data_IF_802010978564
#
_entry.id   IF_802010978564
#
_cell.length_a   1.000
_cell.length_b   1.000
_cell.length_c   1.000
_cell.angle_alpha   90.00
_cell.angle_beta   90.00
_cell.angle_gamma   90.00
#
_symmetry.space_group_name_H-M   'P 1'
#
loop_
_entity.id
_entity.type
_entity.pdbx_description
1 polymer ?
#
# COMPACT_ATOMS: atom_id res chain seq x y z
N UNK A 1 -14.93 0.73 -20.28
CA UNK A 1 -12.68 0.07 -20.26
C UNK A 1 -12.86 -0.30 -22.00
N UNK A 2 -13.64 0.08 -22.87
CA UNK A 2 -13.74 -0.08 -24.43
C UNK A 2 -11.90 1.16 -24.91
N UNK A 3 -12.26 2.20 -24.04
CA UNK A 3 -11.10 3.30 -24.40
C UNK A 3 -10.05 3.22 -23.95
N UNK A 4 -9.14 2.13 -23.06
CA UNK A 4 -8.21 1.66 -22.94
C UNK A 4 -7.78 0.50 -23.63
N UNK A 5 -6.23 0.64 -23.20
CA UNK A 5 -5.36 -0.37 -24.44
C UNK A 5 -5.22 -1.46 -23.02
N UNK A 6 -4.81 -2.85 -23.15
CA UNK A 6 -5.16 -3.70 -21.92
C UNK A 6 -4.50 -4.62 -22.90
N UNK A 7 -3.07 -5.21 -22.04
CA UNK A 7 -2.98 -6.62 -22.89
C UNK A 7 -1.62 -6.96 -21.95
N UNK A 8 -0.57 -7.93 -22.50
CA UNK A 8 0.36 -8.72 -21.59
C UNK A 8 1.59 -7.76 -20.74
N UNK A 9 2.16 -8.56 -19.70
CA UNK A 9 2.75 -7.66 -18.84
C UNK A 9 3.73 -6.40 -19.16
N UNK A 10 4.34 -6.47 -20.71
CA UNK A 10 4.65 -5.86 -21.76
C UNK A 10 4.32 -4.51 -22.37
N UNK A 11 2.89 -4.40 -22.01
CA UNK A 11 2.08 -3.52 -23.13
C UNK A 11 2.58 -2.12 -22.94
N UNK A 12 3.22 -1.36 -23.80
CA UNK A 12 3.44 -0.07 -24.08
C UNK A 12 2.55 0.68 -23.27
N UNK A 13 2.91 1.52 -22.56
CA UNK A 13 2.06 2.96 -22.73
C UNK A 13 1.73 3.64 -24.11
N UNK A 14 0.59 4.60 -23.86
CA UNK A 14 0.04 5.06 -25.02
C UNK A 14 -0.41 6.35 -25.48
N UNK A 15 -0.33 6.68 -26.16
CA UNK A 15 -0.90 8.12 -26.72
C UNK A 15 -2.26 8.35 -25.95
N UNK A 16 -2.58 9.37 -25.51
CA UNK A 16 -3.93 9.97 -25.44
C UNK A 16 -4.47 10.13 -26.68
N UNK A 17 -5.84 9.81 -27.16
CA UNK A 17 -6.44 10.77 -28.12
C UNK A 17 -7.82 11.03 -27.71
N UNK A 18 -8.21 12.06 -27.89
CA UNK A 18 -9.33 12.72 -27.73
C UNK A 18 -10.34 12.02 -27.97
N UNK A 19 -11.77 11.51 -26.96
CA UNK A 19 -13.19 11.04 -28.02
C UNK A 19 -12.43 9.46 -28.38
N UNK A 20 -10.96 8.78 -27.87
CA UNK A 20 -10.22 7.77 -28.12
C UNK A 20 -9.62 7.00 -27.22
N UNK A 21 -8.45 6.42 -27.87
CA UNK A 21 -7.52 5.95 -26.51
C UNK A 21 -7.05 6.66 -24.96
N UNK A 22 -7.22 6.08 -24.05
CA UNK A 22 -7.27 6.88 -22.75
C UNK A 22 -5.93 6.13 -22.12
N UNK A 23 -5.17 5.34 -22.80
CA UNK A 23 -3.88 5.07 -21.98
C UNK A 23 -3.78 3.59 -22.15
N UNK A 24 -2.94 3.18 -21.30
CA UNK A 24 -2.64 1.77 -21.07
C UNK A 24 -3.02 1.53 -19.77
N UNK A 25 -3.73 0.53 -19.74
CA UNK A 25 -3.97 0.19 -18.07
C UNK A 25 -3.17 -0.79 -17.59
N UNK A 26 -1.97 -0.56 -16.43
CA UNK A 26 -1.40 -1.80 -16.04
C UNK A 26 -1.64 -1.97 -14.71
N UNK A 27 -1.34 -2.78 -14.15
CA UNK A 27 -0.90 -3.78 -13.24
C UNK A 27 0.45 -4.29 -12.84
N UNK A 28 1.53 -4.13 -12.11
CA UNK A 28 1.23 -2.99 -10.88
C UNK A 28 1.21 -1.66 -11.17
N UNK A 29 0.82 -0.91 -10.52
CA UNK A 29 0.91 0.53 -10.61
C UNK A 29 2.41 1.33 -10.55
N UNK A 30 1.91 2.26 -11.29
CA UNK A 30 3.51 3.25 -11.73
C UNK A 30 4.39 3.52 -10.73
N UNK A 31 3.70 2.95 -9.26
CA UNK A 31 4.70 2.97 -8.11
C UNK A 31 5.05 1.64 -7.32
N UNK A 32 4.67 0.52 -8.31
CA UNK A 32 4.91 -0.85 -8.32
C UNK A 32 3.72 -1.69 -7.11
N UNK A 33 4.23 -2.48 -7.18
CA UNK A 33 3.77 -3.57 -6.19
C UNK A 33 4.45 -3.69 -4.70
N UNK A 34 5.64 -3.84 -4.43
CA UNK A 34 6.27 -3.72 -3.74
C UNK A 34 7.91 -2.91 -3.83
N UNK A 35 7.76 -2.01 -3.07
CA UNK A 35 8.22 -0.88 -3.47
C UNK A 35 9.43 -0.21 -2.47
N UNK A 36 10.00 0.50 -2.29
CA UNK A 36 10.86 1.09 -1.47
C UNK A 36 10.75 1.57 -0.08
N UNK A 37 9.59 1.12 0.31
CA UNK A 37 9.23 0.65 1.83
C UNK A 37 10.22 -0.06 2.78
N UNK A 38 10.56 -1.34 1.35
CA UNK A 38 11.11 -2.73 1.98
C UNK A 38 10.42 -3.62 2.13
N UNK A 39 11.26 -4.48 3.03
CA UNK A 39 10.60 -5.75 3.67
C UNK A 39 11.38 -6.33 5.11
N UNK A 40 10.64 -6.87 5.79
CA UNK A 40 11.51 -7.19 6.94
C UNK A 40 11.99 -9.03 6.62
N UNK A 41 13.04 -9.28 7.46
CA UNK A 41 13.69 -10.65 7.26
C UNK A 41 14.42 -11.56 8.55
N UNK A 42 13.40 -12.41 8.60
CA UNK A 42 14.17 -12.95 10.20
C UNK A 42 15.03 -13.94 9.63
N UNK A 43 16.70 -13.89 10.07
CA UNK A 43 16.96 -14.96 9.78
C UNK A 43 17.41 -15.66 10.31
N UNK A 44 16.50 -15.70 11.87
CA UNK A 44 16.75 -17.33 12.19
C UNK A 44 15.42 -18.28 11.72
N UNK A 45 14.59 -18.10 11.18
CA UNK A 45 13.39 -18.68 10.91
C UNK A 45 13.75 -18.59 8.95
N UNK A 46 14.32 -18.16 8.45
CA UNK A 46 14.29 -17.92 6.88
C UNK A 46 13.67 -17.23 6.57
N UNK A 47 12.29 -16.29 6.99
CA UNK A 47 10.97 -15.79 6.42
C UNK A 47 11.42 -14.48 6.04
N UNK A 48 10.74 -13.78 4.90
CA UNK A 48 10.65 -12.36 4.05
C UNK A 48 9.15 -12.39 4.71
N UNK A 49 9.10 -11.01 4.53
CA UNK A 49 7.56 -9.85 4.90
C UNK A 49 7.75 -9.03 4.30
N UNK A 50 6.92 -9.12 3.23
CA UNK A 50 7.28 -8.23 2.70
C UNK A 50 5.65 -7.22 2.15
N UNK A 51 5.31 -6.28 2.57
CA UNK A 51 4.24 -5.40 2.10
C UNK A 51 4.27 -4.99 0.84
N UNK A 52 3.14 -5.63 0.03
CA UNK A 52 2.76 -4.75 -1.70
C UNK A 52 1.26 -4.27 -1.54
N UNK A 53 1.13 -3.92 -2.74
CA UNK A 53 0.27 -3.28 -2.95
C UNK A 53 -0.58 -4.07 -4.08
N UNK A 54 -2.02 -3.75 -4.52
CA UNK A 54 -2.56 -4.59 -5.42
C UNK A 54 -3.06 -3.78 -6.16
N UNK A 55 -2.35 -2.03 -6.72
CA UNK A 55 -3.46 -1.14 -7.71
C UNK A 55 -2.97 -1.25 -8.85
N UNK A 56 -3.54 -0.58 -9.30
CA UNK A 56 -3.66 -0.03 -11.24
C UNK A 56 -3.20 1.10 -12.00
N UNK A 57 -2.19 1.53 -12.71
CA UNK A 57 -2.37 2.83 -12.65
C UNK A 57 -2.59 2.93 -14.95
N UNK A 58 -3.09 4.60 -15.05
CA UNK A 58 -3.25 4.52 -16.50
C UNK A 58 -2.18 5.26 -16.88
N UNK A 59 -0.81 4.19 -17.82
CA UNK A 59 0.22 5.14 -18.15
C UNK A 59 -0.13 5.79 -19.75
N UNK A 60 -0.29 6.85 -19.56
CA UNK A 60 -0.53 8.09 -20.80
C UNK A 60 0.91 8.66 -21.03
N UNK A 61 0.74 8.56 -22.43
CA UNK A 61 1.70 9.62 -23.08
C UNK A 61 1.35 10.83 -23.93
N UNK A 62 1.94 12.11 -24.20
CA UNK A 62 1.47 13.31 -24.72
C UNK A 62 2.87 13.28 -26.09
N UNK A 63 2.59 13.82 -27.05
CA UNK A 63 3.87 14.94 -27.39
C UNK A 63 4.16 15.56 -26.20
N UNK A 64 5.18 16.11 -26.39
CA UNK A 64 6.08 17.35 -25.78
C UNK A 64 5.65 18.91 -26.26
N UNK A 65 5.31 19.19 -25.56
CA UNK A 65 5.07 21.13 -26.48
C UNK A 65 6.26 21.77 -26.94
N UNK A 66 5.90 22.55 -27.85
CA UNK A 66 6.80 23.57 -28.60
C UNK A 66 7.74 24.15 -26.92
N UNK A 67 8.91 24.20 -26.86
CA UNK A 67 9.69 24.84 -26.09
C UNK A 67 9.54 24.43 -24.71
N UNK A 68 9.19 23.32 -24.82
CA UNK A 68 9.08 22.31 -23.37
C UNK A 68 10.32 21.42 -22.81
N UNK A 69 11.26 21.90 -21.58
CA UNK A 69 12.03 21.16 -21.40
C UNK A 69 12.49 20.45 -21.16
N UNK A 70 13.64 19.63 -21.86
CA UNK A 70 13.51 18.24 -22.14
C UNK A 70 13.78 17.48 -23.65
N UNK A 71 14.67 16.23 -23.87
CA UNK A 71 14.68 15.59 -24.99
C UNK A 71 14.23 14.97 -25.30
N UNK A 72 13.02 14.89 -24.57
CA UNK A 72 11.96 12.97 -25.03
C UNK A 72 10.78 13.80 -25.50
N UNK A 73 10.75 12.95 -26.88
CA UNK A 73 9.85 13.37 -27.79
C UNK A 73 8.08 12.96 -27.00
N UNK A 74 8.21 12.05 -26.53
CA UNK A 74 6.75 11.81 -25.42
C UNK A 74 6.85 11.89 -23.89
N UNK A 75 5.92 12.81 -23.54
CA UNK A 75 5.93 12.72 -22.36
C UNK A 75 4.88 12.21 -21.34
N UNK A 76 4.81 11.64 -19.93
CA UNK A 76 3.69 11.44 -19.27
C UNK A 76 3.04 12.30 -19.19
N UNK A 77 1.90 11.84 -19.49
CA UNK A 77 0.54 13.36 -19.58
C UNK A 77 -0.46 12.83 -18.07
N UNK A 78 0.05 13.60 -17.35
CA UNK A 78 -0.37 13.33 -16.08
C UNK A 78 -1.74 13.29 -15.32
N UNK A 79 -1.89 15.04 -16.52
CA UNK A 79 -3.61 15.39 -16.46
C UNK A 79 -4.58 15.55 -17.66
N UNK A 80 -4.29 14.40 -18.35
CA UNK A 80 -4.87 13.94 -19.64
C UNK A 80 -5.66 12.57 -19.08
N UNK A 81 -7.33 12.71 -20.37
CA UNK A 81 -8.10 11.58 -19.95
C UNK A 81 -8.43 11.45 -18.74
N UNK A 82 -9.15 10.15 -18.75
CA UNK A 82 -10.25 10.11 -17.75
C UNK A 82 -9.51 8.52 -16.76
N UNK A 83 -10.10 8.54 -15.75
CA UNK A 83 -9.67 7.21 -15.00
C UNK A 83 -10.86 6.39 -15.16
N UNK A 84 -10.41 4.84 -15.30
CA UNK A 84 -11.60 3.69 -15.26
C UNK A 84 -12.08 3.51 -13.75
N UNK A 85 -13.12 3.68 -13.96
CA UNK A 85 -14.05 3.57 -12.67
C UNK A 85 -15.41 2.62 -12.84
N UNK A 86 -14.96 1.18 -12.30
CA UNK A 86 -16.52 0.55 -12.17
C UNK A 86 -18.10 1.16 -11.88
N UNK A 87 -19.34 1.36 -12.19
CA UNK A 87 -20.26 1.90 -12.30
C UNK A 87 -20.14 2.24 -10.40
N UNK A 88 -20.91 3.54 -9.98
CA UNK A 88 -20.79 4.18 -8.44
C UNK A 88 -19.63 4.36 -8.07
N UNK A 89 -18.08 4.69 -8.59
CA UNK A 89 -16.98 4.96 -8.34
C UNK A 89 -16.19 4.01 -7.59
N UNK A 90 -17.34 2.56 -7.75
CA UNK A 90 -16.08 1.16 -7.30
C UNK A 90 -14.70 0.80 -7.92
N UNK A 91 -13.74 0.55 -7.06
CA UNK A 91 -12.24 -0.29 -7.24
C UNK A 91 -12.73 -1.13 -9.14
N UNK A 92 -11.67 -1.11 -9.62
CA UNK A 92 -11.73 -1.36 -10.90
C UNK A 92 -11.20 -3.32 -10.78
N UNK A 93 -10.25 -3.70 -10.20
CA UNK A 93 -9.77 -4.71 -9.55
C UNK A 93 -10.66 -5.22 -8.25
N UNK A 94 -10.26 -6.89 -8.13
CA UNK A 94 -10.59 -7.02 -7.13
C UNK A 94 -9.58 -7.08 -6.11
N UNK A 95 -9.96 -7.25 -4.14
CA UNK A 95 -9.04 -7.08 -3.65
C UNK A 95 -8.56 -8.33 -3.26
N UNK A 96 -7.18 -8.74 -2.26
CA UNK A 96 -6.76 -7.32 -1.54
C UNK A 96 -6.08 -6.32 -1.84
N UNK A 97 -6.18 -4.66 -1.38
CA UNK A 97 -5.51 -3.69 -2.65
C UNK A 97 -4.62 -3.64 -1.38
N UNK A 98 -3.75 -3.59 -0.75
CA UNK A 98 -2.83 -4.27 0.33
C UNK A 98 -2.52 -5.21 0.86
N UNK A 99 -1.44 -5.54 1.24
CA UNK A 99 -1.16 -7.00 1.60
C UNK A 99 0.25 -7.36 2.28
N UNK A 100 0.16 -7.90 3.18
CA UNK A 100 1.09 -8.32 3.91
C UNK A 100 1.68 -9.90 3.33
N UNK A 101 2.88 -10.59 2.83
CA UNK A 101 3.33 -11.75 2.45
C UNK A 101 4.25 -12.23 3.03
N UNK A 102 4.62 -13.21 3.90
CA UNK A 102 5.48 -13.83 4.37
C UNK A 102 6.01 -15.23 3.75
N UNK A 103 7.20 -15.27 3.21
CA UNK A 103 8.04 -15.87 2.13
C UNK A 103 8.82 -16.71 2.86
N UNK A 104 8.93 -18.04 2.61
CA UNK A 104 9.76 -18.97 3.32
C UNK A 104 11.16 -18.61 1.96
N UNK A 105 12.01 -18.39 2.66
CA UNK A 105 13.21 -17.62 1.60
C UNK A 105 14.11 -19.44 1.17
N UNK A 106 13.94 -20.45 1.91
CA UNK A 106 14.55 -21.71 1.59
C UNK A 106 14.30 -22.19 0.44
N UNK A 107 12.37 -21.86 0.45
CA UNK A 107 11.54 -22.53 -0.07
C UNK A 107 11.14 -21.99 -1.52
N UNK A 108 11.29 -20.58 -1.54
CA UNK A 108 10.41 -19.28 -2.71
C UNK A 108 8.60 -19.57 -2.17
N UNK A 109 8.33 -20.89 -1.19
CA UNK A 109 7.20 -20.56 -0.90
C UNK A 109 6.17 -19.38 -0.65
N UNK A 110 4.86 -18.93 -0.65
CA UNK A 110 4.36 -18.04 0.18
C UNK A 110 3.85 -19.36 1.83
N UNK A 111 4.05 -18.69 2.87
CA UNK A 111 3.83 -19.16 4.27
C UNK A 111 2.45 -18.51 4.33
N UNK A 112 2.33 -17.77 3.58
CA UNK A 112 0.80 -16.75 4.53
C UNK A 112 0.66 -15.66 3.60
N UNK A 113 -0.53 -14.92 3.12
CA UNK A 113 -0.78 -14.01 2.87
C UNK A 113 -2.02 -12.88 3.67
N UNK A 114 -1.85 -12.15 4.19
CA UNK A 114 -3.01 -11.75 4.87
C UNK A 114 -2.96 -9.76 4.47
N UNK A 115 -4.36 -9.57 4.21
CA UNK A 115 -4.78 -7.89 3.94
C UNK A 115 -3.96 -7.18 4.66
N UNK A 116 -3.67 -6.12 4.14
CA UNK A 116 -3.35 -4.92 5.00
C UNK A 116 -4.59 -3.91 5.20
N UNK A 117 -4.87 -4.16 6.59
CA UNK A 117 -6.17 -3.47 6.69
C UNK A 117 -7.83 -3.61 6.34
N UNK A 118 -8.39 -3.33 6.59
CA UNK A 118 -9.99 -3.82 6.49
C UNK A 118 -10.87 -3.51 5.29
N UNK A 119 -10.16 -2.23 4.88
CA UNK A 119 -11.08 -1.65 3.88
C UNK A 119 -12.39 -1.07 3.80
N UNK A 120 -12.25 -0.51 5.00
CA UNK A 120 -13.95 0.22 5.40
C UNK A 120 -14.42 1.14 4.10
N UNK A 121 -14.08 1.86 3.69
CA UNK A 121 -14.22 2.81 2.85
C UNK A 121 -15.31 1.78 1.87
N UNK A 122 -14.85 1.12 1.46
CA UNK A 122 -14.86 -0.12 0.42
C UNK A 122 -15.92 -0.99 0.70
N UNK A 123 -16.00 -1.67 2.04
CA UNK A 123 -16.46 -2.53 2.40
C UNK A 123 -18.25 -1.92 2.99
N UNK A 124 -18.30 -0.87 3.37
CA UNK A 124 -19.51 0.02 3.88
C UNK A 124 -20.01 0.46 2.62
N UNK A 125 -19.55 0.67 1.31
CA UNK A 125 -20.27 1.15 0.20
C UNK A 125 -21.31 1.00 0.29
N UNK A 126 -22.41 1.59 -0.10
CA UNK A 126 -23.70 0.97 -0.14
C UNK A 126 -24.23 -0.32 -1.28
N UNK A 127 -23.32 -0.10 -1.91
CA UNK A 127 -23.28 -1.49 -3.49
C UNK A 127 -22.54 -2.69 -2.90
N UNK A 128 -22.00 -2.86 -1.76
CA UNK A 128 -20.65 -3.68 -1.14
C UNK A 128 -21.58 -4.74 0.11
N UNK A 129 -21.79 -3.51 1.26
CA UNK A 129 -22.03 -3.82 2.22
C UNK A 129 -22.79 -5.11 2.75
N UNK A 130 -24.11 -5.16 1.59
CA UNK A 130 -24.94 -6.41 2.49
C UNK A 130 -23.96 -7.64 1.27
N UNK A 131 -22.70 -7.99 1.15
CA UNK A 131 -22.06 -9.08 0.79
C UNK A 131 -21.52 -9.67 1.70
N UNK A 132 -21.18 -8.79 2.84
CA UNK A 132 -20.32 -9.05 3.94
C UNK A 132 -19.06 -9.45 3.47
N UNK A 133 -18.35 -8.96 2.74
CA UNK A 133 -16.61 -9.13 2.06
C UNK A 133 -15.90 -9.82 3.46
N UNK A 134 -14.75 -10.31 3.29
CA UNK A 134 -13.45 -10.55 4.07
C UNK A 134 -12.83 -8.89 3.86
N UNK A 135 -11.84 -8.58 4.72
CA UNK A 135 -10.85 -7.64 4.56
C UNK A 135 -10.68 -7.21 3.43
N UNK A 136 -10.49 -5.87 2.48
CA UNK A 136 -10.02 -6.01 1.39
C UNK A 136 -8.74 -5.09 1.36
N UNK A 137 -7.99 -4.85 2.60
CA UNK A 137 -7.07 -4.32 2.79
C UNK A 137 -7.32 -2.66 1.93
N UNK A 138 -6.07 -2.37 1.53
CA UNK A 138 -6.32 -0.49 1.04
C UNK A 138 -5.98 0.42 1.93
N UNK A 139 -5.68 -0.27 3.45
CA UNK A 139 -4.65 1.08 4.54
C UNK A 139 -4.11 0.67 4.89
N UNK A 140 -3.05 0.34 4.25
CA UNK A 140 -1.48 0.42 4.78
C UNK A 140 -1.21 1.64 3.13
N UNK A 141 -0.18 2.76 3.83
CA UNK A 141 0.36 3.52 3.05
C UNK A 141 1.90 3.16 3.31
N UNK A 142 2.60 3.85 2.70
CA UNK A 142 4.01 3.24 2.14
C UNK A 142 5.00 3.72 3.36
N UNK A 143 5.07 2.25 4.57
CA UNK A 143 5.58 2.00 5.43
C UNK A 143 6.43 0.49 5.06
N UNK A 144 7.28 0.72 5.78
CA UNK A 144 7.81 -0.67 5.91
C UNK A 144 7.87 -0.85 7.22
N UNK A 145 7.56 -2.88 7.66
CA UNK A 145 7.36 -3.37 8.79
C UNK A 145 8.62 -3.42 9.36
N UNK A 146 8.39 -3.33 11.03
CA UNK A 146 9.27 -3.88 12.39
C UNK A 146 9.16 -4.96 12.30
N UNK A 147 10.20 -5.87 12.89
CA UNK A 147 10.13 -7.67 12.61
C UNK A 147 10.77 -7.03 14.02
N UNK A 148 10.21 -8.00 15.29
CA UNK A 148 10.56 -8.83 16.23
C UNK A 148 10.51 -9.91 16.08
N UNK A 149 11.30 -10.89 17.67
CA UNK A 149 11.24 -11.89 17.57
C UNK A 149 10.09 -12.88 17.48
N UNK A 150 9.19 -11.70 17.76
CA UNK A 150 7.54 -12.40 18.37
C UNK A 150 6.83 -11.39 17.53
N UNK A 151 7.00 -10.40 16.98
CA UNK A 151 5.81 -9.54 16.36
C UNK A 151 6.13 -9.20 14.96
N UNK A 152 5.46 -8.90 14.22
CA UNK A 152 5.44 -8.35 12.85
C UNK A 152 5.12 -6.68 13.20
N UNK A 153 5.19 -5.57 13.01
CA UNK A 153 4.71 -4.86 13.11
C UNK A 153 4.73 -3.60 12.29
N UNK A 154 3.48 -2.96 11.14
CA UNK A 154 3.12 -2.04 10.95
C UNK A 154 2.64 -1.06 10.95
N UNK A 155 1.94 0.69 10.57
CA UNK A 155 1.41 1.19 10.51
C UNK A 155 0.05 1.33 9.44
N UNK A 156 -1.09 1.68 9.55
CA UNK A 156 -1.81 1.17 8.71
C UNK A 156 -2.59 3.07 8.77
N UNK A 157 -2.89 3.45 7.62
CA UNK A 157 -3.60 5.07 7.54
C UNK A 157 -4.95 5.16 7.78
N UNK A 158 -5.45 3.78 8.18
CA UNK A 158 -7.11 3.79 8.57
C UNK A 158 -6.93 2.26 9.48
N UNK A 159 -8.94 2.28 9.64
CA UNK A 159 -9.36 1.27 10.84
C UNK A 159 -8.93 1.18 12.22
N UNK A 160 -8.70 2.39 12.70
CA UNK A 160 -8.44 2.27 14.28
C UNK A 160 -10.16 3.02 14.82
N UNK A 161 -9.81 3.61 15.82
CA UNK A 161 -11.08 3.52 16.45
C UNK A 161 -12.22 4.79 15.53
N UNK A 162 -11.58 5.43 15.10
CA UNK A 162 -12.36 6.50 14.41
C UNK A 162 -11.83 6.03 12.38
N UNK A 163 -11.93 4.83 12.64
CA UNK A 163 -11.34 5.02 11.10
C UNK A 163 -9.51 5.79 10.74
N UNK A 164 -9.17 6.41 11.77
CA UNK A 164 -7.93 7.04 12.03
C UNK A 164 -6.84 5.55 11.88
N UNK A 165 -5.45 6.66 11.52
CA UNK A 165 -4.50 5.85 11.44
C UNK A 165 -3.93 5.05 13.04
N UNK A 166 -3.39 3.96 12.76
CA UNK A 166 -3.19 2.81 13.54
C UNK A 166 -1.86 1.87 13.46
N UNK A 167 -1.09 1.78 14.48
CA UNK A 167 0.01 0.93 14.78
C UNK A 167 -0.77 -0.42 14.82
N UNK A 168 -0.21 -1.53 13.70
CA UNK A 168 -1.14 -2.96 14.22
C UNK A 168 0.26 -3.97 14.32
N UNK A 169 0.02 -4.75 15.13
CA UNK A 169 1.06 -5.85 15.77
C UNK A 169 0.48 -6.57 15.35
N UNK A 170 1.46 -7.89 14.71
CA UNK A 170 0.83 -8.92 13.92
C UNK A 170 1.81 -10.52 14.35
N UNK A 171 0.97 -11.61 14.68
CA UNK A 171 1.74 -12.95 15.09
C UNK A 171 2.63 -13.13 13.60
N UNK A 172 3.80 -13.20 13.47
CA UNK A 172 4.67 -13.38 12.24
C UNK A 172 4.32 -14.44 11.51
N UNK A 173 3.97 -15.68 12.17
CA UNK A 173 3.92 -16.37 11.72
C UNK A 173 2.90 -17.12 11.02
N UNK A 174 1.55 -16.55 11.58
CA UNK A 174 0.41 -16.91 10.68
C UNK A 174 -0.53 -15.26 10.45
N UNK A 175 0.05 -13.85 10.56
CA UNK A 175 -0.13 -12.85 9.95
C UNK A 175 -1.48 -12.29 10.78
N UNK A 176 -1.94 -13.06 12.09
CA UNK A 176 -2.93 -12.62 12.67
C UNK A 176 -3.16 -11.69 13.26
N UNK A 177 -3.77 -10.14 13.19
CA UNK A 177 -3.37 -9.07 14.12
C UNK A 177 -3.58 -9.53 15.46
N UNK A 178 -2.66 -9.01 16.21
CA UNK A 178 -2.93 -9.42 18.08
C UNK A 178 -3.01 -8.28 18.62
N UNK A 179 -2.68 -7.33 18.02
CA UNK A 179 -3.31 -5.93 18.91
C UNK A 179 -3.15 -4.68 17.73
N UNK A 180 -3.80 -3.82 18.14
CA UNK A 180 -3.62 -2.76 17.45
C UNK A 180 -3.67 -1.18 18.46
N UNK A 181 -2.60 0.36 18.09
CA UNK A 181 -3.06 1.16 18.41
C UNK A 181 -2.74 2.33 18.06
N UNK A 182 -4.17 3.16 18.04
CA UNK A 182 -4.49 4.83 17.46
C UNK A 182 -3.39 5.34 17.48
N UNK A 183 -3.11 6.10 15.94
CA UNK A 183 -1.98 6.87 16.15
C UNK A 183 -2.81 8.36 16.14
N UNK A 184 -2.44 9.33 16.67
CA UNK A 184 -3.04 10.66 16.31
C UNK A 184 -2.85 11.10 14.86
N UNK A 185 -1.89 10.57 14.25
CA UNK A 185 -1.98 11.03 12.76
C UNK A 185 -1.11 9.71 11.77
N UNK A 186 -0.97 10.08 10.44
CA UNK A 186 -0.76 9.04 9.52
C UNK A 186 0.69 8.91 9.82
N UNK A 187 1.29 7.69 9.82
CA UNK A 187 2.73 7.55 9.94
C UNK A 187 3.41 7.39 8.42
N UNK A 188 4.81 8.60 8.40
CA UNK A 188 5.54 8.92 7.36
C UNK A 188 6.45 7.94 6.76
N UNK A 189 6.76 7.21 7.76
CA UNK A 189 8.21 6.08 7.98
C UNK A 189 7.68 4.94 8.46
N UNK A 190 9.14 3.94 8.05
CA UNK A 190 9.07 2.70 8.59
C UNK A 190 9.22 2.92 10.56
N UNK A 191 8.23 1.98 11.57
CA UNK A 191 8.56 1.75 12.43
C UNK A 191 9.95 1.37 12.80
N UNK A 192 10.64 1.96 13.88
CA UNK A 192 11.81 1.00 14.30
C UNK A 192 11.81 1.24 15.68
N UNK A 193 12.81 -0.20 16.69
CA UNK A 193 12.79 -0.25 18.17
C UNK A 193 14.06 0.25 18.65
N UNK A 194 14.53 0.18 19.68
CA UNK A 194 15.24 0.29 20.56
C UNK A 194 14.79 0.19 22.28
N UNK A 195 16.21 0.06 23.04
CA UNK A 195 16.34 -0.24 24.27
C UNK A 195 17.26 1.21 24.75
N UNK A 196 16.25 1.37 26.04
CA UNK A 196 16.86 3.04 26.72
C UNK A 196 16.15 2.29 28.11
N UNK A 197 17.33 2.26 28.82
CA UNK A 197 17.66 1.95 30.59
C UNK A 197 16.49 0.81 30.62
N UNK A 198 17.04 -0.62 29.58
CA UNK A 198 15.86 -1.56 30.15
C UNK A 198 14.95 -1.90 29.70
N UNK A 199 14.14 -1.03 29.01
CA UNK A 199 12.92 -0.34 28.41
C UNK A 199 12.89 0.07 27.20
N UNK A 200 12.23 -1.09 26.53
CA UNK A 200 12.00 -0.73 24.87
C UNK A 200 10.58 0.00 24.57
N UNK A 201 11.22 0.63 23.26
CA UNK A 201 10.40 1.43 22.70
C UNK A 201 10.57 1.36 21.24
N UNK A 202 9.22 1.96 20.35
CA UNK A 202 8.67 1.73 19.08
C UNK A 202 8.90 3.09 19.08
N UNK A 203 9.29 3.69 18.06
CA UNK A 203 9.31 4.80 17.27
C UNK A 203 9.21 4.74 16.05
N UNK A 204 8.42 6.19 15.54
CA UNK A 204 8.11 6.23 14.10
C UNK A 204 7.84 7.71 13.84
N UNK A 205 7.87 8.60 12.97
CA UNK A 205 7.40 9.90 12.48
C UNK A 205 6.47 10.06 12.00
N UNK A 206 5.40 10.53 12.28
CA UNK A 206 4.22 10.83 12.30
C UNK A 206 3.88 12.30 11.47
N UNK A 207 2.58 12.64 10.10
CA UNK A 207 2.50 13.44 9.94
C UNK A 207 2.06 14.74 10.51
N UNK A 208 1.73 16.00 10.31
CA UNK A 208 0.93 16.79 10.92
C UNK A 208 1.89 18.47 10.67
N UNK A 209 0.15 19.01 10.82
CA UNK A 209 0.99 20.53 10.56
C UNK A 209 0.94 21.26 11.96
N UNK A 210 2.09 21.94 12.42
CA UNK A 210 2.75 22.91 11.20
C UNK A 210 4.42 22.16 10.60
N UNK A 211 4.41 20.88 11.50
CA UNK A 211 5.80 20.01 10.87
C UNK A 211 5.68 18.43 11.56
N UNK A 212 5.99 17.55 10.92
CA UNK A 212 6.11 16.19 11.08
C UNK A 212 6.66 16.22 12.52
N UNK A 213 6.36 14.92 13.17
CA UNK A 213 6.48 14.55 15.02
C UNK A 213 7.42 13.13 14.61
N UNK A 214 8.39 12.71 15.54
CA UNK A 214 8.71 11.64 15.89
C UNK A 214 7.93 11.13 17.27
N UNK A 215 7.34 10.66 17.72
CA UNK A 215 6.83 9.75 18.49
C UNK A 215 7.41 8.30 19.28
N UNK A 216 7.39 7.81 20.07
CA UNK A 216 7.88 6.97 21.02
C UNK A 216 6.80 6.01 22.20
N UNK A 217 6.38 4.99 21.95
CA UNK A 217 5.80 4.12 22.23
C UNK A 217 6.64 3.31 23.55
N UNK A 218 6.11 2.89 24.75
CA UNK A 218 6.10 1.93 25.30
C UNK A 218 5.34 1.19 25.96
N UNK A 219 5.20 0.00 27.04
CA UNK A 219 4.24 -0.60 27.66
C UNK A 219 4.28 0.25 28.72
N UNK A 220 3.10 0.33 29.68
CA UNK A 220 3.16 1.06 30.93
C UNK A 220 4.22 0.35 31.73
N UNK A 221 4.53 1.52 33.03
CA UNK A 221 5.31 0.31 34.37
C UNK A 221 5.24 -0.32 35.00
#
# INVERSE_FOLDING_TARGET
MSHFRIGPLYTPPSLVVEGGNQGTLARPNASGAATWVGAAVDPETGMLYVPSNNLYSVFRLREAYPGEPGNLRYREARDAGTPPRMPQGLPLFKPPYTRMTAIDMNTGEHAWMQPLGNGDRLRNHPALRHLDLPPLGGDSEDHGPLLTPTLLISALSAGGTDDGPQLVARDKATGEVLATIDLPRGALGSPMTYLLDGRQYIALTIGGSPVPELIALALPE
#
